data_IF_457479437152
#
_entry.id   IF_457479437152
#
_cell.length_a   1.000
_cell.length_b   1.000
_cell.length_c   1.000
_cell.angle_alpha   90.00
_cell.angle_beta   90.00
_cell.angle_gamma   90.00
#
_symmetry.space_group_name_H-M   'P 1'
#
loop_
_entity.id
_entity.type
_entity.pdbx_description
1 polymer ?
#
# COMPACT_ATOMS: atom_id res chain seq x y z
N UNK A 1 -6.93 3.84 24.12
CA UNK A 1 -6.71 5.80 23.61
C UNK A 1 -6.51 4.64 21.99
N UNK A 2 -7.30 4.39 21.25
CA UNK A 2 -7.09 3.55 20.09
C UNK A 2 -6.74 4.63 18.71
N UNK A 3 -6.31 4.06 17.41
CA UNK A 3 -6.24 5.54 16.19
C UNK A 3 -5.00 5.41 16.34
N UNK A 4 -4.22 6.28 15.06
CA UNK A 4 -3.16 5.89 14.29
C UNK A 4 -2.19 6.99 14.65
N UNK A 5 -1.68 6.88 16.07
CA UNK A 5 -0.81 8.29 16.27
C UNK A 5 0.71 7.43 15.86
N UNK A 6 1.00 8.41 15.22
CA UNK A 6 1.92 7.95 13.67
C UNK A 6 3.06 8.61 14.33
N UNK A 7 3.84 8.42 15.91
CA UNK A 7 4.87 9.20 16.19
C UNK A 7 5.95 8.72 16.03
N UNK A 8 6.10 7.93 15.04
CA UNK A 8 7.98 7.37 14.31
C UNK A 8 7.64 8.06 13.23
N UNK A 9 6.80 9.09 12.81
CA UNK A 9 6.57 9.61 11.22
C UNK A 9 7.69 11.03 11.96
N UNK A 10 8.69 11.26 10.59
CA UNK A 10 9.35 12.61 10.58
C UNK A 10 8.23 13.74 10.65
N UNK A 11 8.82 14.64 11.86
CA UNK A 11 8.28 16.24 12.27
C UNK A 11 6.56 15.78 13.32
N UNK A 12 6.42 14.64 13.70
CA UNK A 12 5.62 13.97 14.66
C UNK A 12 6.44 14.94 16.15
N UNK A 13 5.40 15.16 16.83
CA UNK A 13 5.60 16.02 18.03
C UNK A 13 5.56 14.92 19.15
N UNK A 14 6.54 14.31 19.75
CA UNK A 14 6.50 13.44 20.15
C UNK A 14 6.32 13.85 21.54
N UNK A 15 7.49 14.59 22.13
CA UNK A 15 7.12 15.41 23.27
C UNK A 15 6.26 16.44 23.80
N UNK A 16 5.27 16.59 22.99
CA UNK A 16 3.96 17.00 22.88
C UNK A 16 2.87 16.02 23.78
N UNK A 17 2.81 14.60 22.73
CA UNK A 17 2.20 13.66 23.51
C UNK A 17 2.93 12.93 24.33
N UNK A 18 4.02 13.17 25.09
CA UNK A 18 4.50 12.60 26.40
C UNK A 18 3.66 13.53 27.19
N UNK A 19 4.16 14.90 27.36
CA UNK A 19 3.60 15.62 28.66
C UNK A 19 1.39 15.91 28.47
N UNK A 20 1.02 15.30 27.19
CA UNK A 20 -0.46 15.11 27.29
C UNK A 20 -1.17 14.01 28.29
N UNK A 21 0.04 12.55 28.29
CA UNK A 21 -0.49 11.54 28.30
C UNK A 21 0.37 11.92 29.79
N UNK A 22 1.08 12.58 30.68
CA UNK A 22 1.75 12.90 31.52
C UNK A 22 0.87 13.92 32.21
N UNK A 23 0.20 14.55 31.90
CA UNK A 23 -1.01 15.76 32.43
C UNK A 23 -2.01 15.02 32.94
N UNK A 24 -2.73 13.74 32.03
CA UNK A 24 -3.81 13.06 31.66
C UNK A 24 -3.88 12.38 32.85
N UNK A 25 -2.08 11.55 33.09
CA UNK A 25 -2.06 10.58 34.32
C UNK A 25 -1.90 11.30 35.61
N UNK A 26 -1.26 12.31 35.67
CA UNK A 26 -1.57 13.18 36.94
C UNK A 26 -3.51 13.44 37.47
N UNK A 27 -4.33 13.85 36.37
CA UNK A 27 -5.36 14.11 36.60
C UNK A 27 -6.20 13.43 36.78
N UNK A 28 -5.87 11.79 36.68
CA UNK A 28 -6.72 10.14 36.68
C UNK A 28 -5.49 9.31 36.75
N UNK A 29 -4.90 9.55 38.62
CA UNK A 29 -4.00 8.55 38.84
C UNK A 29 -4.25 7.07 39.11
N UNK A 30 -5.44 7.06 39.22
CA UNK A 30 -6.21 5.56 39.04
C UNK A 30 -6.51 5.05 37.49
N UNK A 31 -6.42 5.90 36.63
CA UNK A 31 -6.40 5.26 35.20
C UNK A 31 -5.24 4.51 34.67
N UNK A 32 -5.50 3.56 34.23
CA UNK A 32 -4.23 2.89 32.69
C UNK A 32 -4.40 3.44 31.76
N UNK A 33 -3.34 3.94 30.84
CA UNK A 33 -3.81 4.32 29.64
C UNK A 33 -2.81 3.69 28.66
N UNK A 34 -3.45 2.59 28.00
CA UNK A 34 -3.97 2.13 26.66
C UNK A 34 -3.69 2.72 25.65
N UNK A 35 -2.54 2.51 24.38
CA UNK A 35 -2.75 2.86 22.99
C UNK A 35 -2.44 2.20 22.48
N UNK A 36 -3.02 1.89 21.19
CA UNK A 36 -2.86 1.24 19.90
C UNK A 36 -2.91 1.98 18.71
N UNK A 37 -1.03 1.90 18.71
CA UNK A 37 -0.34 2.90 17.61
C UNK A 37 0.07 1.91 16.20
N UNK A 38 -0.77 1.43 15.96
CA UNK A 38 -0.18 0.07 14.64
C UNK A 38 0.11 0.33 13.92
N UNK A 39 0.10 1.32 13.32
CA UNK A 39 0.33 2.22 11.93
C UNK A 39 2.20 2.55 12.29
N UNK A 40 2.38 3.34 13.00
CA UNK A 40 3.51 3.71 13.83
C UNK A 40 4.69 2.60 13.67
N UNK A 41 4.17 1.85 14.44
CA UNK A 41 5.41 0.33 14.16
C UNK A 41 5.83 -0.13 12.99
N UNK A 42 4.76 0.27 11.52
CA UNK A 42 4.84 -0.21 10.39
C UNK A 42 5.39 1.04 9.42
N UNK A 43 5.69 2.05 9.45
CA UNK A 43 5.48 3.28 8.56
C UNK A 43 7.21 3.04 8.48
N UNK A 44 6.60 3.28 6.56
CA UNK A 44 7.87 3.33 5.82
C UNK A 44 8.76 2.11 6.06
N UNK A 45 8.32 0.97 5.96
CA UNK A 45 9.02 -0.21 6.55
C UNK A 45 8.93 -1.54 5.12
N UNK A 46 7.79 -1.16 4.27
CA UNK A 46 7.58 -2.00 3.49
C UNK A 46 7.44 -0.90 1.94
N UNK A 47 7.21 -2.10 0.99
CA UNK A 47 6.36 -1.51 -0.22
C UNK A 47 5.97 -3.03 -0.90
N UNK A 48 4.62 -2.65 -2.28
CA UNK A 48 4.25 -3.22 -2.69
C UNK A 48 4.67 -2.88 -4.22
N UNK A 49 5.76 -4.40 -4.85
CA UNK A 49 6.01 -4.26 -6.05
C UNK A 49 5.57 -4.81 -7.10
N UNK A 50 5.23 -4.50 -8.36
CA UNK A 50 4.20 -5.00 -9.36
C UNK A 50 4.89 -4.76 -10.60
N UNK A 51 4.05 -5.56 -11.79
CA UNK A 51 4.68 -5.13 -13.07
C UNK A 51 3.81 -4.80 -14.01
N UNK A 52 3.86 -4.05 -14.81
CA UNK A 52 2.60 -3.59 -15.84
C UNK A 52 2.48 -4.84 -17.09
N UNK A 53 1.48 -5.20 -16.89
CA UNK A 53 1.05 -6.62 -17.99
C UNK A 53 0.28 -5.94 -19.00
N UNK A 54 -0.18 -4.41 -19.08
CA UNK A 54 -0.85 -4.13 -20.44
C UNK A 54 -1.03 -2.90 -20.51
N UNK A 55 -0.73 -2.24 -21.34
CA UNK A 55 -0.97 -0.30 -21.72
C UNK A 55 -2.30 -0.43 -22.64
N UNK A 56 -3.69 0.18 -22.09
CA UNK A 56 -4.89 0.25 -23.00
C UNK A 56 -4.71 1.71 -22.85
N UNK A 57 -5.13 2.35 -24.04
CA UNK A 57 -5.89 3.51 -24.15
C UNK A 57 -7.33 3.48 -24.68
N UNK A 58 -8.11 4.11 -23.86
CA UNK A 58 -9.55 4.69 -24.31
C UNK A 58 -9.86 6.03 -23.76
N UNK A 59 -10.78 6.71 -24.76
CA UNK A 59 -11.33 8.36 -24.80
C UNK A 59 -9.73 9.20 -24.23
N UNK A 60 -8.55 8.67 -24.58
CA UNK A 60 -7.23 9.45 -24.57
C UNK A 60 -7.19 8.94 -23.11
N UNK A 61 -7.45 7.93 -22.47
CA UNK A 61 -6.95 8.14 -20.96
C UNK A 61 -5.92 6.53 -21.33
N UNK A 62 -4.62 6.62 -20.94
CA UNK A 62 -4.03 5.59 -21.01
C UNK A 62 -4.04 5.04 -19.75
N UNK A 63 -4.52 3.78 -19.68
CA UNK A 63 -4.61 2.66 -18.16
C UNK A 63 -3.11 2.03 -18.88
N UNK A 64 -2.21 1.79 -17.31
CA UNK A 64 -1.22 0.77 -17.23
C UNK A 64 -1.83 -0.23 -16.54
N UNK A 65 -1.96 -1.32 -16.63
CA UNK A 65 -2.84 -2.56 -16.13
C UNK A 65 -1.52 -3.37 -15.46
N UNK A 66 -1.40 -3.66 -13.93
CA UNK A 66 -0.48 -4.06 -13.34
C UNK A 66 -0.94 -5.54 -12.85
N UNK A 67 0.17 -6.31 -12.42
CA UNK A 67 -0.36 -8.06 -12.05
C UNK A 67 -0.51 -8.09 -10.59
N UNK A 68 -1.16 -6.72 -10.13
CA UNK A 68 -1.67 -6.80 -8.65
C UNK A 68 -2.93 -6.05 -8.88
N UNK A 69 -4.16 -5.98 -7.68
CA UNK A 69 -5.32 -5.21 -7.53
C UNK A 69 -5.48 -4.39 -6.58
N UNK A 70 -5.95 -3.24 -6.71
CA UNK A 70 -6.26 -2.55 -5.91
C UNK A 70 -7.24 -2.99 -4.70
N UNK A 71 -8.15 -3.59 -5.03
CA UNK A 71 -9.52 -4.32 -4.41
C UNK A 71 -9.00 -5.46 -3.57
N UNK A 72 -8.34 -6.16 -4.46
CA UNK A 72 -7.59 -7.37 -3.54
C UNK A 72 -6.48 -7.41 -2.62
N UNK A 73 -5.16 -6.13 -3.45
CA UNK A 73 -4.20 -6.36 -2.07
C UNK A 73 -3.87 -4.48 -1.63
N UNK A 74 -4.44 -3.86 -2.09
CA UNK A 74 -4.58 -2.33 -1.83
C UNK A 74 -5.95 -1.86 -1.30
N UNK A 75 -6.77 -2.75 -0.04
CA UNK A 75 -8.56 -2.35 -0.08
C UNK A 75 -8.43 -0.55 0.62
N UNK A 76 -7.47 -0.77 1.08
CA UNK A 76 -7.33 0.99 2.34
C UNK A 76 -7.24 1.96 1.23
N UNK A 77 -6.97 1.48 0.10
CA UNK A 77 -6.73 2.73 -1.29
C UNK A 77 -8.49 2.83 -1.50
N UNK A 78 -9.03 2.51 -1.39
CA UNK A 78 -10.34 2.60 -1.94
C UNK A 78 -11.44 2.50 -0.76
N UNK A 79 -11.07 1.76 0.48
CA UNK A 79 -12.27 2.20 1.45
C UNK A 79 -11.80 3.38 2.28
N UNK A 80 -10.56 3.87 2.48
CA UNK A 80 -10.12 5.18 3.42
C UNK A 80 -9.47 5.90 2.15
N UNK A 81 -10.31 6.74 0.94
CA UNK A 81 -9.82 6.79 -0.40
C UNK A 81 -8.91 7.64 -0.14
N UNK A 82 -7.06 7.01 0.04
CA UNK A 82 -6.37 7.57 -0.18
C UNK A 82 -5.07 7.38 -1.51
N UNK A 83 -4.68 8.39 -2.37
CA UNK A 83 -3.84 8.08 -3.43
C UNK A 83 -2.40 7.25 -3.14
N UNK A 84 -1.90 6.61 -3.34
CA UNK A 84 -0.65 5.52 -2.80
C UNK A 84 0.62 6.58 -3.49
N UNK A 85 1.47 5.98 -2.45
CA UNK A 85 2.39 7.11 -3.46
C UNK A 85 3.72 6.14 -4.53
N UNK A 86 3.72 6.50 -5.40
CA UNK A 86 4.56 5.41 -6.64
C UNK A 86 5.81 6.03 -6.37
N UNK A 87 6.65 4.95 -6.17
CA UNK A 87 8.30 5.56 -6.20
C UNK A 87 8.26 5.88 -7.76
N UNK A 88 9.45 7.30 -8.02
CA UNK A 88 9.54 7.93 -9.23
C UNK A 88 8.57 8.86 -10.01
N UNK A 89 7.40 8.61 -9.50
CA UNK A 89 5.94 8.80 -9.95
C UNK A 89 5.51 10.37 -9.31
N UNK A 90 5.09 10.78 -10.04
CA UNK A 90 4.25 12.52 -9.52
C UNK A 90 2.85 12.28 -9.76
N UNK A 91 2.01 13.07 -9.38
CA UNK A 91 0.62 13.69 -9.82
C UNK A 91 0.67 14.27 -10.88
N UNK A 92 -0.24 13.63 -12.00
CA UNK A 92 -0.04 14.60 -13.48
C UNK A 92 0.54 16.04 -13.48
N UNK A 93 1.02 15.97 -14.07
CA UNK A 93 2.03 16.85 -14.92
C UNK A 93 2.17 17.51 -16.60
N UNK A 94 1.52 18.54 -17.05
CA UNK A 94 1.32 18.70 -18.64
C UNK A 94 2.49 18.26 -18.87
N UNK A 95 2.98 17.70 -20.16
CA UNK A 95 3.64 17.02 -21.47
C UNK A 95 4.56 16.03 -20.43
N UNK A 96 4.46 15.36 -19.47
CA UNK A 96 4.84 14.76 -18.97
C UNK A 96 3.61 13.20 -19.42
N UNK A 97 4.43 11.98 -19.69
CA UNK A 97 3.96 10.64 -19.68
C UNK A 97 2.90 10.16 -18.58
N UNK A 98 1.84 10.02 -18.81
CA UNK A 98 0.60 10.18 -17.47
C UNK A 98 -0.48 9.14 -17.64
N UNK A 99 -0.91 8.12 -16.68
CA UNK A 99 -0.92 6.93 -17.04
C UNK A 99 -2.07 6.81 -15.65
N UNK A 100 -3.17 6.36 -15.87
CA UNK A 100 -4.29 5.65 -14.72
C UNK A 100 -3.45 4.68 -14.44
N UNK A 101 -3.58 4.01 -13.28
CA UNK A 101 -3.26 2.74 -12.89
C UNK A 101 -4.48 1.90 -12.34
N UNK A 102 -4.50 0.47 -13.25
CA UNK A 102 -5.52 -0.09 -13.06
C UNK A 102 -4.94 -1.52 -12.61
N UNK A 103 -5.91 -2.39 -11.93
CA UNK A 103 -5.52 -3.53 -11.29
C UNK A 103 -5.84 -4.79 -12.13
N UNK A 104 -5.51 -6.00 -12.36
CA UNK A 104 -6.07 -7.24 -12.99
C UNK A 104 -7.26 -8.45 -12.33
N UNK A 105 -8.61 -7.04 -11.56
CA UNK A 105 -9.48 -8.01 -11.23
C UNK A 105 -10.49 -7.79 -12.13
N UNK A 106 -11.70 -7.89 -11.90
CA UNK A 106 -13.06 -8.11 -13.44
C UNK A 106 -13.27 -6.68 -12.49
N UNK A 107 -13.34 -6.25 -11.75
CA UNK A 107 -14.08 -5.29 -10.99
C UNK A 107 -13.59 -3.79 -11.83
N UNK A 108 -14.76 -2.93 -11.81
CA UNK A 108 -15.12 -1.82 -12.53
C UNK A 108 -14.14 -0.93 -12.02
N UNK A 109 -14.14 -1.07 -10.63
CA UNK A 109 -13.49 0.53 -9.49
C UNK A 109 -12.31 -0.26 -9.17
N UNK A 110 -11.38 -1.47 -10.30
CA UNK A 110 -10.10 -1.90 -9.95
C UNK A 110 -8.91 -1.04 -9.95
N UNK A 111 -9.25 0.31 -10.03
CA UNK A 111 -8.40 1.48 -10.58
C UNK A 111 -7.91 2.33 -9.28
N UNK A 112 -7.17 3.19 -9.65
CA UNK A 112 -6.17 4.05 -8.43
C UNK A 112 -6.07 5.14 -9.40
N UNK A 113 -5.72 6.82 -9.31
CA UNK A 113 -5.75 7.72 -9.66
C UNK A 113 -4.89 7.95 -10.76
N UNK A 114 -4.24 9.25 -11.53
CA UNK A 114 -3.25 9.67 -12.51
C UNK A 114 -2.11 10.06 -12.00
N UNK A 115 -1.07 9.05 -12.40
CA UNK A 115 0.34 9.68 -12.24
C UNK A 115 1.46 9.85 -13.32
N UNK A 116 1.90 10.77 -13.22
CA UNK A 116 2.92 11.15 -14.41
C UNK A 116 4.56 10.65 -14.26
N UNK A 117 5.00 9.85 -14.72
CA UNK A 117 6.54 9.11 -14.94
C UNK A 117 7.42 10.30 -16.14
N UNK A 118 8.80 9.83 -15.65
CA UNK A 118 9.69 10.72 -16.49
C UNK A 118 9.72 10.43 -17.54
N UNK A 119 9.36 8.87 -17.54
CA UNK A 119 9.73 8.00 -18.95
C UNK A 119 8.39 7.30 -19.51
N UNK A 120 7.97 6.84 -20.72
CA UNK A 120 6.99 6.43 -20.84
C UNK A 120 6.91 4.96 -20.32
N UNK A 121 5.71 4.38 -19.79
CA UNK A 121 5.93 3.34 -19.17
C UNK A 121 5.76 2.15 -20.53
N UNK A 122 6.10 0.79 -20.41
CA UNK A 122 6.06 -0.27 -21.03
C UNK A 122 5.58 -1.34 -20.32
N UNK A 123 5.26 -2.51 -20.80
CA UNK A 123 4.94 -3.65 -20.27
C UNK A 123 6.30 -4.41 -20.16
N UNK A 124 6.03 -4.97 -18.76
CA UNK A 124 7.07 -5.82 -17.72
C UNK A 124 8.23 -4.61 -17.03
N UNK A 125 7.75 -3.12 -17.19
CA UNK A 125 8.03 -2.19 -15.91
C UNK A 125 7.66 -2.40 -14.65
N UNK A 126 8.48 -2.28 -13.74
CA UNK A 126 8.37 -2.34 -12.62
C UNK A 126 7.73 -0.93 -11.60
N UNK A 127 5.99 -1.01 -11.09
CA UNK A 127 5.90 -0.56 -10.31
C UNK A 127 6.11 -0.28 -9.13
N UNK A 128 6.86 0.44 -8.01
CA UNK A 128 7.03 0.61 -6.53
C UNK A 128 5.58 1.37 -5.78
N UNK A 129 4.84 0.73 -5.14
CA UNK A 129 3.66 1.65 -4.02
C UNK A 129 4.50 1.27 -2.88
N UNK A 130 4.85 3.08 -2.50
CA UNK A 130 5.78 3.03 -0.79
C UNK A 130 4.77 2.78 0.29
N UNK A 131 5.25 2.62 1.14
CA UNK A 131 4.25 2.39 2.56
C UNK A 131 3.19 1.02 2.23
N UNK A 132 3.11 0.30 1.45
CA UNK A 132 2.34 -0.79 1.43
C UNK A 132 2.42 -2.24 2.18
N UNK A 133 2.52 -2.14 3.67
CA UNK A 133 2.90 -2.90 4.14
C UNK A 133 1.86 -3.17 5.97
N UNK A 134 1.13 -2.03 5.84
CA UNK A 134 0.52 -2.16 6.90
C UNK A 134 -0.98 -3.48 6.53
N UNK A 135 -2.05 -2.32 6.55
CA UNK A 135 -3.38 -3.27 6.30
C UNK A 135 -2.94 -3.81 4.79
N UNK A 136 -2.36 -3.43 4.16
CA UNK A 136 -2.25 -4.11 2.72
C UNK A 136 -1.91 -5.16 2.54
N UNK A 137 -1.35 -6.01 3.65
CA UNK A 137 -0.43 -7.51 3.79
C UNK A 137 -1.77 -8.31 4.50
N UNK A 138 -2.64 -7.47 5.55
CA UNK A 138 -3.31 -8.39 6.29
C UNK A 138 -4.98 -8.09 5.81
N UNK A 139 -5.42 -7.68 5.24
CA UNK A 139 -6.57 -7.39 4.55
C UNK A 139 -6.79 -7.88 2.94
N UNK A 140 -5.49 -8.37 2.26
CA UNK A 140 -5.95 -9.16 1.10
C UNK A 140 -6.70 -10.20 1.04
N UNK A 141 -7.05 -10.14 -0.41
CA UNK A 141 -7.96 -11.43 -0.65
C UNK A 141 -7.28 -11.89 -2.10
N UNK A 142 -8.08 -13.14 -2.52
CA UNK A 142 -7.63 -13.89 -3.73
C UNK A 142 -9.11 -14.00 -4.36
N UNK A 143 -9.79 -12.47 -4.75
CA UNK A 143 -11.03 -12.16 -5.57
C UNK A 143 -10.52 -12.61 -7.05
N UNK A 144 -11.22 -13.57 -7.35
CA UNK A 144 -10.99 -13.62 -9.40
C UNK A 144 -9.92 -14.55 -8.96
N UNK A 145 -9.46 -14.83 -8.16
CA UNK A 145 -7.96 -16.19 -8.13
C UNK A 145 -6.85 -15.45 -8.59
N UNK A 146 -6.73 -14.53 -8.12
CA UNK A 146 -5.60 -13.39 -8.08
C UNK A 146 -4.91 -13.90 -6.94
N UNK A 147 -3.79 -14.24 -6.67
CA UNK A 147 -2.47 -14.58 -6.04
C UNK A 147 -2.33 -13.54 -5.15
N UNK A 148 -2.28 -13.54 -3.88
CA UNK A 148 -1.76 -12.92 -3.21
C UNK A 148 -0.70 -12.51 -3.48
N UNK A 149 0.18 -11.10 -3.21
CA UNK A 149 1.67 -11.04 -3.59
C UNK A 149 2.61 -11.88 -2.65
N UNK A 150 3.48 -12.21 -2.66
CA UNK A 150 4.50 -12.76 -2.52
C UNK A 150 5.38 -12.02 -1.14
N UNK A 151 5.32 -12.66 0.25
CA UNK A 151 5.88 -12.20 1.35
C UNK A 151 7.60 -12.37 0.81
N UNK A 152 8.34 -11.08 1.05
CA UNK A 152 9.44 -11.04 1.17
C UNK A 152 10.01 -10.26 1.84
N UNK A 153 11.80 -10.06 2.58
CA UNK A 153 12.39 -9.30 3.24
C UNK A 153 13.54 -9.08 2.66
N UNK A 154 13.71 -7.58 2.29
CA UNK A 154 15.18 -7.41 1.73
C UNK A 154 15.93 -7.27 3.22
N UNK A 155 16.86 -8.04 2.92
CA UNK A 155 17.90 -7.71 4.07
C UNK A 155 18.75 -6.65 4.01
N UNK A 156 19.59 -6.09 5.62
CA UNK A 156 20.45 -5.54 5.42
C UNK A 156 21.97 -5.35 4.22
N UNK A 157 22.08 -6.95 4.23
CA UNK A 157 23.02 -7.23 3.31
C UNK A 157 23.05 -7.23 1.79
N UNK A 158 21.92 -6.55 1.73
CA UNK A 158 21.65 -6.26 0.04
C UNK A 158 20.85 -7.64 -0.52
N UNK A 159 19.97 -8.83 0.19
CA UNK A 159 19.79 -10.12 0.01
C UNK A 159 18.08 -10.10 0.10
N UNK A 160 17.48 -10.71 -0.69
CA UNK A 160 15.63 -10.71 -1.08
C UNK A 160 15.44 -11.66 -0.74
N UNK A 161 14.76 -12.16 0.51
CA UNK A 161 14.78 -13.53 1.18
C UNK A 161 13.02 -13.32 0.77
N UNK A 162 12.54 -14.76 0.45
CA UNK A 162 10.94 -14.83 -0.06
C UNK A 162 10.54 -15.65 0.91
N UNK A 163 9.90 -15.45 1.40
CA UNK A 163 9.37 -16.06 3.21
C UNK A 163 8.01 -17.16 2.99
N UNK A 164 7.25 -16.58 1.69
CA UNK A 164 6.29 -17.14 0.93
C UNK A 164 5.79 -16.43 -0.02
N UNK A 165 5.77 -17.27 -1.25
CA UNK A 165 4.70 -17.53 -2.37
C UNK A 165 3.66 -17.85 -2.36
N UNK A 166 2.13 -17.65 -2.83
CA UNK A 166 1.12 -17.70 -2.82
C UNK A 166 0.51 -18.46 -4.24
N UNK A 167 -0.54 -19.30 -4.44
CA UNK A 167 -1.24 -20.13 -5.51
C UNK A 167 -2.22 -20.77 -5.62
N UNK A 168 -2.57 -21.49 -6.72
CA UNK A 168 -3.90 -22.22 -6.95
C UNK A 168 -4.37 -23.11 -5.49
N UNK A 169 -3.13 -23.61 -4.99
CA UNK A 169 -3.68 -24.46 -3.75
C UNK A 169 -3.93 -23.62 -2.53
N UNK A 170 -4.11 -22.08 -2.54
CA UNK A 170 -4.08 -21.34 -1.21
C UNK A 170 -5.51 -20.80 -1.81
N UNK A 171 -5.90 -20.81 -3.07
CA UNK A 171 -7.22 -20.34 -3.52
C UNK A 171 -7.74 -21.58 -2.82
N UNK A 172 -7.88 -22.64 -3.47
CA UNK A 172 -8.45 -23.83 -3.63
C UNK A 172 -8.70 -24.24 -2.13
N UNK A 173 -7.79 -24.29 -1.56
CA UNK A 173 -8.10 -24.14 0.68
C UNK A 173 -8.73 -23.51 0.74
N UNK A 174 -9.03 -22.71 0.58
CA UNK A 174 -9.95 -21.16 0.95
C UNK A 174 -10.80 -21.65 0.84
N UNK A 175 -11.40 -22.09 -0.72
CA UNK A 175 -13.14 -22.05 -1.13
C UNK A 175 -13.54 -23.76 -1.42
N UNK A 176 -13.00 -24.38 -0.75
CA UNK A 176 -13.25 -26.01 -0.45
C UNK A 176 -12.53 -26.84 -0.93
#
# INVERSE_FOLDING_TARGET
MGGGHLMTRKGYDTEHLISLLQSFKVKHPNLEIIMEPGSAFAWQTGFLLTTVVDIVENHGIKTAIIDASFTCHMPDCLEMPYKPVIRNATDPVEGKPTYRIGGNSCLRGDYMGDWSFDEPLKIGDKIVFEDMIHYTIVKTSMFNGIPHPSLALWSKDDELVVYRTFGYEDYKGRNG
#
